data_IF_442495088676
#
_entry.id   IF_442495088676
#
_cell.length_a   1.000
_cell.length_b   1.000
_cell.length_c   1.000
_cell.angle_alpha   90.00
_cell.angle_beta   90.00
_cell.angle_gamma   90.00
#
_symmetry.space_group_name_H-M   'P 1'
#
loop_
_entity.id
_entity.type
_entity.pdbx_description
1 polymer ?
#
# COMPACT_ATOMS: atom_id res chain seq x y z
N UNK A 1 -5.70 -3.66 -56.47
CA UNK A 1 -5.18 -2.57 -55.78
C UNK A 1 -6.64 -2.76 -54.29
N UNK A 2 -6.08 -2.72 -52.94
CA UNK A 2 -6.35 -1.94 -52.15
C UNK A 2 -7.67 -1.33 -51.60
N UNK A 3 -8.64 -1.90 -50.55
CA UNK A 3 -8.00 -1.42 -49.13
C UNK A 3 -7.92 -0.31 -49.05
N UNK A 4 -8.56 0.77 -48.03
CA UNK A 4 -8.69 -0.01 -46.62
C UNK A 4 -10.43 -0.49 -45.78
N UNK A 5 -9.74 -0.12 -44.37
CA UNK A 5 -11.32 -0.29 -43.67
C UNK A 5 -11.94 1.10 -43.04
N UNK A 6 -13.02 0.51 -42.85
CA UNK A 6 -13.62 1.51 -41.81
C UNK A 6 -14.05 0.33 -40.73
N UNK A 7 -14.16 0.15 -39.58
CA UNK A 7 -14.81 -1.17 -39.11
C UNK A 7 -16.77 -1.01 -38.45
N UNK A 8 -17.04 -2.19 -38.52
CA UNK A 8 -18.21 -2.46 -38.13
C UNK A 8 -17.79 -2.95 -36.44
N UNK A 9 -18.07 -2.02 -35.17
CA UNK A 9 -18.16 -2.73 -34.29
C UNK A 9 -18.90 -1.28 -33.15
N UNK A 10 -19.22 -1.55 -31.77
CA UNK A 10 -19.30 -1.33 -30.73
C UNK A 10 -20.52 -0.22 -30.85
N UNK A 11 -21.97 -0.60 -29.67
CA UNK A 11 -22.85 0.42 -29.50
C UNK A 11 -22.38 1.37 -28.65
N UNK A 12 -22.73 2.58 -28.60
CA UNK A 12 -22.10 4.22 -27.64
C UNK A 12 -21.97 4.12 -26.14
N UNK A 13 -20.94 4.05 -25.69
CA UNK A 13 -20.51 2.85 -24.69
C UNK A 13 -20.43 4.36 -23.60
N UNK A 14 -20.97 5.79 -23.63
CA UNK A 14 -20.07 6.56 -22.68
C UNK A 14 -21.45 6.62 -21.52
N UNK A 15 -22.48 5.92 -21.78
CA UNK A 15 -23.73 6.03 -20.76
C UNK A 15 -23.15 4.66 -19.70
N UNK A 16 -22.25 4.73 -19.07
CA UNK A 16 -22.04 3.78 -17.71
C UNK A 16 -22.90 4.19 -16.76
N UNK A 17 -23.00 3.52 -16.14
CA UNK A 17 -24.24 3.78 -14.96
C UNK A 17 -23.14 4.30 -13.72
N UNK A 18 -23.69 5.53 -13.07
CA UNK A 18 -23.02 6.40 -12.16
C UNK A 18 -23.44 5.82 -10.52
N UNK A 19 -23.95 4.57 -10.47
CA UNK A 19 -24.92 3.73 -9.35
C UNK A 19 -24.55 3.05 -8.31
N UNK A 20 -24.09 3.97 -6.93
CA UNK A 20 -23.67 3.15 -6.10
C UNK A 20 -22.31 2.99 -6.29
N UNK A 21 -21.43 3.98 -5.26
CA UNK A 21 -20.36 3.15 -5.19
C UNK A 21 -20.18 1.75 -4.90
N UNK A 22 -18.81 0.80 -5.12
CA UNK A 22 -18.85 -0.57 -5.15
C UNK A 22 -18.35 -0.42 -3.64
N UNK A 23 -19.07 -1.44 -2.70
CA UNK A 23 -19.29 -2.20 -1.19
C UNK A 23 -17.61 -2.31 -0.65
N UNK A 24 -16.74 -2.42 -1.56
CA UNK A 24 -15.35 -2.29 -1.51
C UNK A 24 -14.96 -1.13 -0.46
N UNK A 25 -15.22 0.60 -1.32
CA UNK A 25 -15.01 1.59 -1.34
C UNK A 25 -15.62 2.01 0.25
N UNK A 26 -16.99 1.56 -0.04
CA UNK A 26 -17.85 1.75 1.52
C UNK A 26 -17.24 1.43 2.76
N UNK A 27 -16.68 0.43 2.93
CA UNK A 27 -16.16 -0.96 3.57
C UNK A 27 -14.62 -0.25 4.25
N UNK A 28 -13.94 0.11 2.83
CA UNK A 28 -12.22 0.94 3.18
C UNK A 28 -12.19 2.24 3.90
N UNK A 29 -13.61 3.20 3.26
CA UNK A 29 -13.49 4.45 4.33
C UNK A 29 -14.23 4.34 5.54
N UNK A 30 -14.90 3.40 5.85
CA UNK A 30 -15.57 2.58 7.19
C UNK A 30 -14.61 2.37 7.91
N UNK A 31 -13.16 0.97 7.69
CA UNK A 31 -12.01 1.01 8.29
C UNK A 31 -11.06 2.27 8.51
N UNK A 32 -11.21 2.95 7.81
CA UNK A 32 -10.41 4.10 7.68
C UNK A 32 -10.49 5.20 8.76
N UNK A 33 -12.20 5.49 8.95
CA UNK A 33 -12.87 6.13 9.48
C UNK A 33 -12.16 5.51 11.23
N UNK A 34 -12.63 4.18 11.17
CA UNK A 34 -12.54 3.66 12.58
C UNK A 34 -10.98 3.58 13.08
N UNK A 35 -10.08 3.75 12.18
CA UNK A 35 -8.09 3.94 12.42
C UNK A 35 -8.22 5.15 12.78
N UNK A 36 -8.64 6.19 12.74
CA UNK A 36 -8.86 7.42 12.69
C UNK A 36 -9.40 7.96 13.69
N UNK A 37 -10.70 7.38 13.84
CA UNK A 37 -11.54 7.67 15.49
C UNK A 37 -10.45 6.61 16.47
N UNK A 38 -9.82 6.33 16.17
CA UNK A 38 -8.68 5.93 17.49
C UNK A 38 -9.08 4.29 17.79
N UNK A 39 -9.87 3.76 17.06
CA UNK A 39 -10.53 2.26 17.44
C UNK A 39 -9.40 1.37 17.95
N UNK A 40 -8.41 1.49 16.59
CA UNK A 40 -6.89 0.90 16.72
C UNK A 40 -5.77 2.07 16.93
N UNK A 41 -5.11 2.26 17.52
CA UNK A 41 -3.86 2.81 17.48
C UNK A 41 -3.11 2.87 16.40
N UNK A 42 -1.81 3.75 16.37
CA UNK A 42 -0.70 3.56 15.32
C UNK A 42 0.47 2.38 16.03
N UNK A 43 0.63 1.33 14.97
CA UNK A 43 1.18 0.50 15.10
C UNK A 43 1.16 -0.76 16.21
N UNK A 44 -0.89 -0.68 16.00
CA UNK A 44 -1.67 -1.51 16.31
C UNK A 44 -1.83 -3.01 15.79
N UNK A 45 -1.90 -3.82 16.30
CA UNK A 45 -2.44 -5.19 15.03
C UNK A 45 -4.08 -4.69 15.14
N UNK A 46 -4.77 -5.04 13.77
CA UNK A 46 -5.48 -5.16 13.28
C UNK A 46 -6.43 -6.63 13.54
N UNK A 47 -7.15 -6.93 14.24
CA UNK A 47 -8.28 -8.15 14.29
C UNK A 47 -7.67 -9.33 12.19
N UNK A 48 -8.46 -10.17 12.48
CA UNK A 48 -8.22 -11.21 11.52
C UNK A 48 -8.82 -10.90 10.11
N UNK A 49 -8.76 -10.72 8.88
CA UNK A 49 -9.67 -10.63 7.47
C UNK A 49 -10.99 -11.12 7.83
N UNK A 50 -11.09 -12.62 8.96
CA UNK A 50 -12.45 -13.20 9.30
C UNK A 50 -13.25 -12.18 10.12
N UNK A 51 -12.52 -11.97 11.35
CA UNK A 51 -13.12 -11.39 12.62
C UNK A 51 -13.87 -9.99 11.99
N UNK A 52 -12.86 -9.16 11.11
CA UNK A 52 -13.45 -8.03 10.49
C UNK A 52 -14.25 -8.42 9.40
N UNK A 53 -14.31 -9.06 8.41
CA UNK A 53 -15.48 -9.34 7.37
C UNK A 53 -16.77 -10.08 8.46
N UNK A 54 -16.68 -10.64 9.08
CA UNK A 54 -18.18 -10.99 10.47
C UNK A 54 -18.52 -9.93 10.98
N UNK A 55 -17.80 -8.96 11.78
CA UNK A 55 -18.34 -7.72 12.61
C UNK A 55 -18.90 -6.60 11.15
N UNK A 56 -18.25 -6.49 9.82
CA UNK A 56 -18.50 -5.66 9.34
C UNK A 56 -19.53 -6.51 8.27
N UNK A 57 -20.06 -7.61 8.54
CA UNK A 57 -21.26 -8.42 7.64
C UNK A 57 -20.99 -8.46 6.10
N UNK A 58 -19.69 -8.24 5.87
CA UNK A 58 -19.02 -8.49 4.47
C UNK A 58 -18.63 -9.82 4.02
N UNK A 59 -18.08 -10.25 2.70
CA UNK A 59 -17.42 -11.43 2.05
C UNK A 59 -16.18 -10.51 2.64
N UNK A 60 -15.67 -12.24 2.61
CA UNK A 60 -13.78 -11.78 3.34
C UNK A 60 -13.75 -11.17 1.71
N UNK A 61 -13.99 -11.87 0.21
CA UNK A 61 -13.07 -11.09 -0.73
C UNK A 61 -13.17 -9.45 -0.50
N UNK A 62 -14.31 -8.85 -0.52
CA UNK A 62 -14.74 -7.60 -0.09
C UNK A 62 -13.93 -6.94 0.81
N UNK A 63 -13.60 -7.63 1.95
CA UNK A 63 -12.83 -7.27 3.12
C UNK A 63 -11.24 -7.45 2.77
N UNK A 64 -10.88 -8.32 2.30
CA UNK A 64 -9.52 -8.26 1.58
C UNK A 64 -9.07 -7.15 0.45
N UNK A 65 -10.03 -6.47 -0.27
CA UNK A 65 -10.04 -5.98 -1.03
C UNK A 65 -9.94 -4.63 -0.63
N UNK A 66 -10.81 -4.64 0.19
CA UNK A 66 -10.69 -3.21 0.93
C UNK A 66 -9.75 -2.90 1.62
N UNK A 67 -9.22 -3.84 2.55
CA UNK A 67 -7.72 -3.93 3.35
C UNK A 67 -6.39 -3.44 2.21
N UNK A 68 -6.76 -4.25 1.09
CA UNK A 68 -5.88 -4.38 0.05
C UNK A 68 -5.33 -2.79 -0.55
N UNK A 69 -6.52 -1.79 -0.63
CA UNK A 69 -6.95 -0.38 -0.60
C UNK A 69 -6.31 0.69 0.42
N UNK A 70 -6.45 0.06 1.49
CA UNK A 70 -5.94 0.98 2.63
C UNK A 70 -4.45 0.74 3.02
N UNK A 71 -4.07 -0.73 2.36
CA UNK A 71 -2.30 -0.79 1.91
C UNK A 71 -1.85 -0.21 1.05
N UNK A 72 -2.42 0.05 -0.26
CA UNK A 72 -2.34 0.58 -1.09
C UNK A 72 -2.21 2.52 -1.07
N UNK A 73 -3.23 3.09 -0.30
CA UNK A 73 -3.31 4.11 0.50
C UNK A 73 -2.18 4.79 1.87
N UNK A 74 -1.28 3.18 1.74
CA UNK A 74 -0.51 3.47 3.15
C UNK A 74 -0.76 3.20 4.80
N UNK A 75 -2.54 3.54 4.70
CA UNK A 75 -2.94 3.72 6.21
C UNK A 75 -2.60 2.56 7.14
N UNK A 76 -2.41 0.97 6.15
CA UNK A 76 -2.02 -0.29 7.18
C UNK A 76 -1.14 -0.74 6.59
N UNK A 77 -0.21 -1.80 7.32
CA UNK A 77 0.86 -2.74 6.55
C UNK A 77 0.64 -3.97 6.98
N UNK A 78 0.78 -4.73 5.98
CA UNK A 78 0.57 -5.89 5.87
C UNK A 78 2.00 -6.75 6.18
N UNK A 79 1.91 -7.69 7.21
CA UNK A 79 3.48 -8.18 7.71
C UNK A 79 3.26 -9.80 7.39
N UNK A 80 3.92 -10.37 6.75
CA UNK A 80 3.69 -12.11 6.61
C UNK A 80 4.17 -12.52 7.89
N UNK A 81 3.17 -13.86 7.97
CA UNK A 81 3.03 -14.66 9.43
C UNK A 81 2.75 -13.70 10.78
N UNK A 82 2.56 -12.44 10.74
CA UNK A 82 1.76 -11.46 11.99
C UNK A 82 0.68 -10.91 11.83
N UNK A 83 0.21 -10.45 10.52
CA UNK A 83 -1.05 -9.79 9.97
C UNK A 83 -0.87 -8.75 9.50
N UNK A 84 -2.37 -8.01 9.97
CA UNK A 84 -2.20 -6.24 9.44
C UNK A 84 -2.42 -5.72 10.57
N UNK A 85 -1.30 -4.14 10.44
CA UNK A 85 -1.13 -2.95 11.30
C UNK A 85 -1.24 -1.71 10.67
N UNK A 86 -1.72 -1.31 11.88
CA UNK A 86 -1.66 0.41 11.31
C UNK A 86 -0.56 1.05 11.02
N UNK A 87 -0.58 1.92 9.69
CA UNK A 87 0.90 2.47 9.89
C UNK A 87 0.96 3.01 10.91
N UNK A 88 2.55 4.12 11.68
CA UNK A 88 2.56 4.74 12.56
C UNK A 88 2.91 6.00 11.31
N UNK A 89 1.78 7.26 11.12
CA UNK A 89 2.17 8.20 10.07
C UNK A 89 3.67 8.77 10.31
N UNK A 90 4.66 8.42 10.24
CA UNK A 90 6.25 8.70 10.76
C UNK A 90 7.32 8.19 9.61
N UNK A 91 6.74 7.79 8.77
CA UNK A 91 7.86 7.05 7.73
C UNK A 91 7.05 7.28 6.22
N UNK A 92 7.90 7.54 5.09
CA UNK A 92 7.65 7.66 4.49
C UNK A 92 8.48 6.33 3.32
N UNK A 93 7.74 5.80 3.30
CA UNK A 93 8.06 4.11 2.80
C UNK A 93 7.90 4.60 1.03
N UNK A 94 9.11 5.73 0.43
CA UNK A 94 8.51 6.35 -0.98
C UNK A 94 9.82 6.86 -1.32
N UNK A 95 10.99 7.65 -0.13
CA UNK A 95 12.13 7.88 -1.04
C UNK A 95 12.85 7.19 -1.53
N UNK A 96 12.61 6.28 -2.62
CA UNK A 96 13.60 5.58 -3.08
C UNK A 96 14.81 6.81 -4.17
N UNK A 97 16.31 6.81 -3.79
CA UNK A 97 17.18 7.53 -4.60
C UNK A 97 16.67 9.02 -5.40
N UNK A 98 17.38 9.42 -4.39
CA UNK A 98 18.11 10.39 -5.46
C UNK A 98 18.95 11.15 -4.39
N UNK A 99 20.25 11.79 -5.28
CA UNK A 99 21.25 12.48 -5.11
C UNK A 99 21.54 13.41 -3.68
N UNK A 100 22.97 12.90 -3.14
CA UNK A 100 23.13 13.97 -2.57
C UNK A 100 24.63 13.43 -2.76
N UNK A 101 25.61 14.36 -3.92
CA UNK A 101 27.10 14.20 -4.60
C UNK A 101 27.74 14.79 -3.28
N UNK A 102 28.01 14.04 -2.31
CA UNK A 102 29.19 14.68 -1.53
C UNK A 102 30.59 14.32 -2.26
N UNK A 103 31.00 15.35 -3.02
CA UNK A 103 32.57 15.98 -3.19
C UNK A 103 32.95 16.54 -2.42
N UNK A 104 34.58 15.99 -1.76
CA UNK A 104 35.18 16.34 -0.57
C UNK A 104 34.92 15.84 0.62
N UNK A 105 35.64 15.42 1.36
CA UNK A 105 37.29 15.41 1.43
C UNK A 105 37.86 14.69 1.99
N UNK A 106 39.09 14.50 1.35
CA UNK A 106 40.55 14.18 1.88
C UNK A 106 40.74 14.30 3.38
N UNK A 107 41.03 12.87 3.81
CA UNK A 107 41.91 13.08 5.33
C UNK A 107 43.08 11.74 4.82
N UNK A 108 44.18 12.09 5.76
CA UNK A 108 45.27 11.15 5.17
C UNK A 108 45.72 10.35 6.30
N UNK A 109 46.43 9.55 5.97
CA UNK A 109 47.56 8.70 6.72
C UNK A 109 47.34 7.71 7.84
N UNK A 110 46.79 6.77 7.88
CA UNK A 110 47.56 5.79 8.98
C UNK A 110 47.38 4.68 8.67
N UNK A 111 48.74 4.27 8.08
CA UNK A 111 49.25 2.80 8.03
C UNK A 111 48.55 1.85 9.10
N UNK A 112 48.50 0.77 9.14
CA UNK A 112 49.01 -0.40 10.26
C UNK A 112 48.99 -1.75 9.31
N UNK A 113 49.89 -2.10 9.38
CA UNK A 113 50.26 -3.87 8.95
C UNK A 113 51.75 -4.37 8.96
N UNK A 114 51.93 -5.49 9.14
CA UNK A 114 50.93 -7.18 9.96
C UNK A 114 51.23 -6.42 10.90
N UNK A 115 51.43 -7.89 12.56
CA UNK A 115 51.90 -9.27 12.55
C UNK A 115 50.83 -9.95 13.13
N UNK A 116 50.83 -10.38 13.63
CA UNK A 116 51.77 -12.19 14.07
C UNK A 116 51.07 -13.29 14.09
N UNK A 117 52.07 -14.23 14.20
CA UNK A 117 51.20 -15.80 14.39
C UNK A 117 51.00 -15.81 15.43
N UNK A 118 50.07 -17.68 15.88
CA UNK A 118 50.16 -18.55 16.18
C UNK A 118 49.56 -19.62 15.88
#
# INVERSE_FOLDING_TARGET
MAKDKVVRDGPAEWLRPLDRQPLVIQVAETVRLAILGGRWGRGERLPNEADLADDFKVSRATLREAIGMLVFAGIVVRRHGSGTFVREEGREDGTSCSRTLAIGSDDHSAGHHPIDRR
#
